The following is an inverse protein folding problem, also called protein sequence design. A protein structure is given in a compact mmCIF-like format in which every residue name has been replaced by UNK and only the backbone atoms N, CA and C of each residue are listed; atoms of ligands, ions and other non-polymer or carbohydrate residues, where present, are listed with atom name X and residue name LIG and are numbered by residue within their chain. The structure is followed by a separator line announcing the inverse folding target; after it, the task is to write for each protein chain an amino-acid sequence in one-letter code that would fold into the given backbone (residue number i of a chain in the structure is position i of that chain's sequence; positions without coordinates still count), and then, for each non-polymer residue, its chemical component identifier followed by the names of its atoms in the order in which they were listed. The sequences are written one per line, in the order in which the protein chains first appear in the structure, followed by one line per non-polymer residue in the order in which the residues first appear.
data_IF_866363043855
#
_entry.id   IF_866363043855
#
_cell.length_a   1.000
_cell.length_b   1.000
_cell.length_c   1.000
_cell.angle_alpha   90.00
_cell.angle_beta   90.00
_cell.angle_gamma   90.00
#
_symmetry.space_group_name_H-M   'P 1'
#
loop_
_entity.id
_entity.type
_entity.pdbx_description
1 polymer ?
#
# COMPACT_ATOMS: atom_id res chain seq x y z
N UNK A 1 5.87 -3.80 -19.54
CA UNK A 1 6.36 -3.12 -18.77
C UNK A 1 5.21 -2.95 -17.68
N UNK A 2 5.26 -2.85 -16.36
CA UNK A 2 4.42 -2.13 -14.96
C UNK A 2 5.03 -1.30 -14.97
N UNK A 3 4.23 0.11 -14.77
CA UNK A 3 5.30 1.43 -14.27
C UNK A 3 4.49 1.35 -12.59
N UNK A 4 5.53 1.88 -12.54
CA UNK A 4 5.25 2.12 -10.98
C UNK A 4 6.04 3.51 -10.57
N UNK A 5 5.29 3.83 -9.96
CA UNK A 5 5.49 5.46 -9.10
C UNK A 5 5.42 5.20 -7.48
N UNK A 6 6.50 6.30 -6.85
CA UNK A 6 6.29 5.76 -5.36
C UNK A 6 5.92 7.31 -5.18
N UNK A 7 4.97 7.91 -3.99
CA UNK A 7 5.12 9.37 -2.95
C UNK A 7 5.71 9.03 -1.60
N UNK A 8 6.01 9.76 -0.91
CA UNK A 8 6.40 9.63 0.57
C UNK A 8 5.62 11.39 1.30
N UNK A 9 4.61 10.30 2.19
CA UNK A 9 3.79 11.84 2.80
C UNK A 9 5.02 12.13 4.20
N UNK A 10 4.95 13.20 5.00
CA UNK A 10 4.95 13.24 6.02
C UNK A 10 3.80 13.23 6.84
N UNK A 11 3.92 12.46 8.08
CA UNK A 11 3.04 12.13 9.01
C UNK A 11 3.45 12.64 10.32
N UNK A 12 3.19 11.96 11.26
CA UNK A 12 3.33 12.72 12.89
C UNK A 12 4.81 12.75 13.06
N UNK A 13 5.30 14.17 13.51
CA UNK A 13 4.67 15.24 14.10
C UNK A 13 3.95 16.40 13.58
N UNK A 14 4.46 15.96 11.63
CA UNK A 14 3.96 16.78 10.64
C UNK A 14 2.49 17.24 11.01
N UNK A 15 1.65 16.20 10.86
CA UNK A 15 0.36 15.63 10.12
C UNK A 15 0.26 14.54 11.26
N UNK A 16 -1.04 14.62 12.31
CA UNK A 16 -1.82 13.39 13.29
C UNK A 16 -1.87 12.12 11.32
N UNK A 17 -2.22 11.32 12.04
CA UNK A 17 -2.52 10.01 11.38
C UNK A 17 -3.61 9.83 10.68
N UNK A 18 -4.48 10.67 10.81
CA UNK A 18 -6.03 11.30 10.29
C UNK A 18 -5.53 12.34 9.16
N UNK A 19 -4.75 12.84 9.31
CA UNK A 19 -5.00 14.18 8.70
C UNK A 19 -3.97 13.21 7.16
N UNK A 20 -2.70 12.41 7.89
CA UNK A 20 -1.96 11.96 6.77
C UNK A 20 -2.91 10.96 5.87
N UNK A 21 -3.90 10.22 6.58
CA UNK A 21 -5.05 9.80 5.66
C UNK A 21 -5.56 10.21 4.70
N UNK A 22 -6.08 11.19 5.04
CA UNK A 22 -6.64 12.33 4.14
C UNK A 22 -6.01 12.99 3.18
N UNK A 23 -4.97 13.95 3.65
CA UNK A 23 -3.62 13.57 2.04
C UNK A 23 -3.45 12.68 1.09
N UNK A 24 -2.99 11.41 1.43
CA UNK A 24 -3.06 10.38 0.74
C UNK A 24 -4.55 10.30 0.28
N UNK A 25 -5.94 10.16 0.82
CA UNK A 25 -7.12 9.71 -0.21
C UNK A 25 -7.22 11.22 -0.64
N UNK A 26 -6.70 12.29 -1.02
CA UNK A 26 -6.71 13.86 -2.18
C UNK A 26 -5.76 13.01 -2.87
N UNK A 27 -4.91 13.01 -2.55
CA UNK A 27 -4.26 12.29 -3.79
C UNK A 27 -4.57 10.98 -4.84
N UNK A 28 -4.96 9.84 -3.80
CA UNK A 28 -5.22 8.88 -4.92
C UNK A 28 -6.78 9.45 -5.52
N UNK A 29 -7.19 9.73 -4.99
CA UNK A 29 -8.82 10.45 -5.60
C UNK A 29 -8.72 12.09 -6.69
N UNK A 30 -7.66 12.32 -6.50
CA UNK A 30 -7.39 13.76 -7.60
C UNK A 30 -8.63 14.66 -7.09
N UNK A 31 -9.07 14.92 -5.86
CA UNK A 31 -10.09 15.28 -5.37
C UNK A 31 -11.21 15.11 -5.96
N UNK A 32 -11.63 13.92 -6.59
CA UNK A 32 -13.14 13.51 -7.20
C UNK A 32 -14.05 13.03 -6.21
N UNK A 33 -15.23 13.49 -5.97
CA UNK A 33 -15.90 12.97 -5.54
C UNK A 33 -16.93 11.79 -5.91
N UNK A 34 -16.83 10.60 -5.51
CA UNK A 34 -17.75 9.43 -5.97
C UNK A 34 -17.09 8.28 -4.72
N UNK A 35 -17.46 6.99 -5.14
CA UNK A 35 -17.62 5.89 -4.38
C UNK A 35 -16.00 5.33 -3.70
N UNK A 36 -14.91 5.52 -4.92
CA UNK A 36 -13.61 5.64 -4.62
C UNK A 36 -12.91 5.75 -2.97
N UNK A 37 -13.59 7.61 -3.42
CA UNK A 37 -13.22 8.58 -2.08
C UNK A 37 -14.16 7.83 -0.98
N UNK A 38 -15.37 7.84 -1.19
CA UNK A 38 -16.04 7.13 0.14
C UNK A 38 -15.83 6.14 0.52
N UNK A 39 -15.06 5.03 0.29
CA UNK A 39 -14.75 3.78 0.34
C UNK A 39 -13.34 4.24 1.06
N UNK A 40 -13.05 4.75 0.51
CA UNK A 40 -11.51 5.37 1.64
C UNK A 40 -11.65 5.87 2.46
N UNK A 41 -12.90 6.75 3.12
CA UNK A 41 -12.57 7.75 4.04
C UNK A 41 -13.89 6.94 4.86
N UNK A 42 -14.29 5.99 4.64
CA UNK A 42 -15.10 4.89 5.47
C UNK A 42 -14.41 4.25 5.76
N UNK A 43 -13.20 3.97 5.52
CA UNK A 43 -11.76 3.02 6.70
C UNK A 43 -10.72 4.05 7.20
N UNK A 44 -11.21 5.41 7.19
CA UNK A 44 -10.35 6.11 7.48
C UNK A 44 -9.84 6.12 9.40
N UNK A 45 -10.62 5.26 9.98
CA UNK A 45 -10.27 5.01 11.60
C UNK A 45 -9.05 3.81 11.14
N UNK A 46 -9.48 2.97 10.93
CA UNK A 46 -8.70 2.00 10.58
C UNK A 46 -7.05 2.05 9.76
N UNK A 47 -7.23 3.05 8.56
CA UNK A 47 -6.06 3.49 8.41
C UNK A 47 -5.57 4.37 9.09
N UNK A 48 -5.84 5.04 9.85
CA UNK A 48 -5.06 6.08 10.61
C UNK A 48 -4.59 5.37 11.78
N UNK A 49 -5.25 4.20 12.09
CA UNK A 49 -4.28 3.43 13.40
C UNK A 49 -3.39 2.56 12.73
N UNK A 50 -3.48 1.90 11.54
CA UNK A 50 -2.05 1.64 11.18
C UNK A 50 -0.93 3.18 10.80
N UNK A 51 -1.24 4.02 10.53
CA UNK A 51 -0.50 4.94 10.25
C UNK A 51 0.28 5.32 11.83
N UNK A 52 -0.34 5.21 12.89
CA UNK A 52 -0.28 6.27 14.12
C UNK A 52 0.99 4.98 14.82
N UNK A 53 0.82 3.71 14.38
CA UNK A 53 1.60 2.04 14.18
C UNK A 53 2.93 2.44 13.51
N UNK A 54 3.13 3.75 12.33
CA UNK A 54 4.35 3.65 11.75
C UNK A 54 4.25 2.57 10.61
N UNK A 55 3.15 1.68 10.24
CA UNK A 55 3.51 0.85 9.41
C UNK A 55 3.48 1.44 7.94
N UNK A 56 3.43 2.03 7.67
CA UNK A 56 3.65 2.59 5.96
C UNK A 56 5.22 3.14 6.34
N UNK A 57 5.90 3.26 7.20
CA UNK A 57 7.46 3.82 7.16
C UNK A 57 8.18 2.67 6.42
N UNK A 58 8.41 1.68 6.76
CA UNK A 58 8.95 0.45 5.70
C UNK A 58 7.95 -0.52 4.33
N UNK A 59 7.16 -0.41 4.94
CA UNK A 59 6.07 -1.26 3.80
C UNK A 59 5.23 -0.12 2.93
N UNK A 60 5.02 -0.15 1.58
CA UNK A 60 4.22 1.10 1.51
C UNK A 60 2.84 0.59 1.68
N UNK A 61 1.81 1.70 1.44
CA UNK A 61 0.46 1.67 1.06
C UNK A 61 0.26 1.35 -0.05
N UNK A 62 -0.25 0.35 -1.10
CA UNK A 62 -0.28 0.17 -2.28
C UNK A 62 -1.47 0.70 -3.20
N UNK A 63 -1.58 1.29 -3.81
CA UNK A 63 -2.69 1.57 -5.08
C UNK A 63 -2.22 0.86 -6.52
N UNK A 64 -3.79 -0.32 -6.40
CA UNK A 64 -3.39 -0.73 -8.47
C UNK A 64 -4.62 -0.36 -9.15
N UNK A 65 -4.18 -0.25 -10.14
CA UNK A 65 -5.44 0.07 -10.80
C UNK A 65 -5.23 -0.26 -12.86
N UNK A 66 -6.18 0.04 -13.40
CA UNK A 66 -5.47 -0.50 -14.45
C UNK A 66 -5.06 1.22 -15.54
N UNK A 67 -3.75 0.95 -14.87
CA UNK A 67 -2.55 1.98 -15.36
C UNK A 67 -1.51 2.04 -13.99
N UNK A 68 -0.74 2.58 -13.89
CA UNK A 68 0.44 2.46 -12.58
C UNK A 68 0.58 1.96 -11.61
N UNK A 69 0.79 1.60 -10.83
CA UNK A 69 0.71 0.96 -9.63
C UNK A 69 1.72 2.04 -8.94
N UNK A 70 0.96 2.71 -7.58
CA UNK A 70 1.47 3.42 -6.70
C UNK A 70 1.93 3.04 -5.53
N UNK A 71 3.37 3.23 -4.70
CA UNK A 71 3.65 3.40 -3.58
C UNK A 71 3.36 4.17 -2.84
N UNK A 72 3.40 4.37 -1.39
CA UNK A 72 3.01 5.52 -0.69
C UNK A 72 3.77 5.25 0.72
N UNK A 73 4.67 5.73 1.10
CA UNK A 73 4.72 5.85 2.17
C UNK A 73 5.19 6.70 3.16
N UNK A 74 5.37 7.11 4.78
CA UNK A 74 5.49 7.88 5.54
C UNK A 74 6.33 8.06 6.21
N UNK A 75 6.65 9.03 6.16
CA UNK A 75 8.21 9.62 7.10
C UNK A 75 7.46 10.34 8.36
N UNK A 76 8.38 10.15 9.62
CA UNK A 76 7.76 9.96 11.09
C UNK A 76 8.91 10.59 11.98
N UNK A 77 8.81 10.98 12.79
CA UNK A 77 9.49 11.77 13.70
C UNK A 77 10.23 12.95 13.16
N UNK A 78 11.58 13.12 13.08
CA UNK A 78 12.48 14.38 13.05
C UNK A 78 12.21 14.40 11.44
N UNK A 79 12.24 13.08 10.85
CA UNK A 79 12.32 13.02 9.11
C UNK A 79 10.93 13.62 8.43
N UNK A 80 10.16 13.94 9.42
CA UNK A 80 8.59 14.79 9.04
C UNK A 80 8.35 15.26 9.19
N UNK A 81 9.41 16.19 10.14
CA UNK A 81 9.46 17.51 10.26
C UNK A 81 10.74 18.21 9.61
N UNK A 82 11.89 17.36 9.03
CA UNK A 82 12.67 17.98 8.00
C UNK A 82 12.09 17.86 6.66
N UNK A 83 11.12 17.35 6.42
CA UNK A 83 10.78 16.80 5.29
C UNK A 83 11.91 16.61 3.62
N UNK A 84 12.96 16.42 3.76
CA UNK A 84 13.99 16.22 2.74
C UNK A 84 13.73 14.94 1.88
N UNK A 85 13.01 13.59 2.39
CA UNK A 85 12.70 12.71 1.74
C UNK A 85 11.42 12.91 0.77
N UNK A 86 10.61 13.98 1.46
CA UNK A 86 9.30 13.99 1.11
C UNK A 86 9.03 14.32 -0.35
N UNK A 87 8.09 13.26 -1.05
CA UNK A 87 7.46 13.57 -2.40
C UNK A 87 5.58 13.42 -2.20
N UNK A 88 5.30 14.76 -2.22
CA UNK A 88 4.00 14.94 -2.27
C UNK A 88 3.23 15.30 -3.47
N UNK A 89 3.72 15.07 -4.46
CA UNK A 89 3.57 15.83 -5.70
C UNK A 89 2.69 14.77 -6.08
N UNK A 90 1.19 15.71 -7.00
CA UNK A 90 0.44 15.24 -7.99
C UNK A 90 0.99 14.00 -8.76
N UNK A 91 -0.29 13.15 -9.19
CA UNK A 91 0.25 11.94 -9.92
C UNK A 91 -0.52 12.25 -11.21
N UNK A 92 0.11 12.09 -12.24
CA UNK A 92 0.40 12.51 -14.06
C UNK A 92 -1.12 11.35 -14.11
N UNK A 93 -1.17 10.54 -13.68
CA UNK A 93 -2.26 9.41 -13.63
C UNK A 93 -3.38 9.34 -12.82
N UNK A 94 -4.62 8.58 -13.23
CA UNK A 94 -5.93 8.60 -12.50
C UNK A 94 -5.20 7.24 -11.52
N UNK A 95 -5.24 7.50 -10.44
CA UNK A 95 -4.63 5.98 -9.41
C UNK A 95 -5.75 5.24 -9.32
N UNK A 96 -6.86 5.13 -9.59
CA UNK A 96 -8.06 4.32 -9.04
C UNK A 96 -8.61 4.13 -10.22
N UNK A 97 -8.55 3.97 -11.63
CA UNK A 97 -9.01 4.20 -12.38
C UNK A 97 -9.17 2.25 -12.70
N UNK A 98 -10.71 1.68 -13.17
CA UNK A 98 -11.17 0.46 -13.58
C UNK A 98 -11.01 -0.03 -11.86
N UNK A 99 -10.50 -1.39 -12.34
CA UNK A 99 -10.37 -2.69 -11.33
C UNK A 99 -9.64 -1.74 -10.77
N UNK A 100 -9.92 -1.10 -9.44
CA UNK A 100 -8.55 -0.82 -8.33
C UNK A 100 -9.16 -1.50 -7.26
N UNK A 101 -7.83 -1.43 -6.46
CA UNK A 101 -7.35 -1.96 -5.41
C UNK A 101 -6.35 -1.25 -4.51
N UNK A 102 -6.38 -1.31 -3.14
CA UNK A 102 -5.53 -0.54 -2.22
C UNK A 102 -5.35 -1.87 -1.06
N UNK A 103 -3.79 -1.97 -0.74
CA UNK A 103 -3.41 -2.64 -0.03
C UNK A 103 -2.61 -1.71 1.11
N UNK A 104 -3.10 -2.15 2.52
CA UNK A 104 -2.54 -1.62 3.48
C UNK A 104 -1.54 -2.31 4.32
N UNK A 105 -0.12 -1.65 4.46
CA UNK A 105 0.75 -2.65 5.47
C UNK A 105 0.05 -2.71 6.88
N UNK A 106 -0.09 -3.77 7.65
CA UNK A 106 -0.38 -4.24 8.21
C UNK A 106 0.53 -5.35 9.81
N UNK A 107 0.72 -4.82 10.73
CA UNK A 107 1.58 -6.19 11.75
C UNK A 107 0.92 -7.02 11.61
N UNK A 108 1.31 -8.22 11.66
CA UNK A 108 0.61 -9.48 11.88
C UNK A 108 -0.25 -9.90 12.84
N UNK A 109 0.09 -9.58 13.60
CA UNK A 109 -0.70 -9.55 15.64
C UNK A 109 -2.01 -8.78 15.00
N UNK A 110 -2.15 -7.46 14.30
CA UNK A 110 -3.25 -6.94 14.29
C UNK A 110 -4.17 -7.43 12.68
N UNK A 111 -3.93 -8.17 11.91
CA UNK A 111 -4.67 -8.61 10.36
C UNK A 111 -5.70 -9.33 10.90
N UNK A 112 -5.88 -9.99 12.16
CA UNK A 112 -7.32 -10.44 12.45
C UNK A 112 -8.76 -9.85 12.59
N UNK A 113 -7.87 -8.51 12.99
CA UNK A 113 -9.25 -7.35 13.12
C UNK A 113 -9.32 -6.37 12.32
N UNK A 114 -7.82 -6.31 11.60
CA UNK A 114 -7.86 -4.94 10.58
C UNK A 114 -8.93 -5.30 9.59
N UNK A 115 -8.86 -6.30 8.96
CA UNK A 115 -9.28 -7.02 7.64
C UNK A 115 -10.42 -7.46 8.05
N UNK A 116 -11.03 -7.36 9.38
CA UNK A 116 -12.68 -7.93 9.48
C UNK A 116 -13.13 -6.45 9.51
N UNK A 117 -12.21 -5.32 9.64
CA UNK A 117 -12.79 -3.92 10.05
C UNK A 117 -13.18 -3.95 8.26
N UNK A 118 -12.40 -3.43 7.79
CA UNK A 118 -11.58 -3.58 6.12
C UNK A 118 -13.40 -4.20 5.50
N UNK A 119 -13.26 -5.58 5.44
CA UNK A 119 -14.03 -5.92 5.17
C UNK A 119 -15.90 -5.46 5.53
N UNK A 120 -16.20 -4.79 6.28
CA UNK A 120 -17.36 -4.26 6.51
C UNK A 120 -17.51 -3.05 5.37
N UNK A 121 -16.64 -2.68 4.61
CA UNK A 121 -16.75 -1.36 4.31
C UNK A 121 -16.09 -1.20 2.61
N UNK A 122 -15.12 -2.00 2.70
CA UNK A 122 -15.03 -2.39 0.85
C UNK A 122 -14.40 -3.93 0.79
N UNK A 123 -14.20 -4.36 -0.55
CA UNK A 123 -14.23 -5.96 -0.64
C UNK A 123 -11.94 -4.88 -1.63
N UNK A 124 -12.00 -4.04 -1.77
CA UNK A 124 -10.92 -3.68 -2.69
C UNK A 124 -9.95 -3.07 -1.50
N UNK A 125 -10.03 -2.52 -0.65
CA UNK A 125 -9.19 -2.14 0.77
C UNK A 125 -9.08 -3.77 1.23
N UNK A 126 -7.82 -3.68 1.41
CA UNK A 126 -7.09 -5.01 2.21
C UNK A 126 -5.95 -4.62 2.93
N UNK A 127 -6.14 -5.14 3.92
CA UNK A 127 -4.94 -5.25 4.53
C UNK A 127 -3.56 -6.38 4.70
N UNK A 128 -2.39 -6.37 4.50
CA UNK A 128 -1.36 -7.50 4.43
C UNK A 128 -0.66 -7.39 5.14
N UNK A 129 0.00 -8.19 5.82
CA UNK A 129 1.11 -8.82 6.39
C UNK A 129 2.38 -7.22 6.17
N UNK A 130 3.01 -6.91 6.93
CA UNK A 130 3.87 -5.38 6.16
C UNK A 130 5.27 -6.03 6.05
N UNK A 131 5.99 -7.43 6.77
CA UNK A 131 6.74 -8.14 6.20
C UNK A 131 6.79 -8.96 5.07
N UNK A 132 5.41 -8.62 4.85
CA UNK A 132 5.36 -9.50 3.36
C UNK A 132 5.65 -8.45 2.35
N UNK A 133 6.37 -8.55 0.62
CA UNK A 133 6.21 -7.72 -0.14
C UNK A 133 4.90 -7.79 -0.96
N UNK A 134 4.26 -7.06 -1.53
CA UNK A 134 3.27 -7.28 -2.56
C UNK A 134 3.86 -7.94 -3.88
N UNK A 135 3.31 -9.52 -3.83
CA UNK A 135 3.38 -10.23 -5.11
C UNK A 135 3.13 -9.54 -6.38
N UNK A 136 4.59 -8.76 -6.75
CA UNK A 136 4.11 -8.39 -8.41
C UNK A 136 4.24 -9.84 -8.91
N UNK A 137 3.22 -9.57 -9.98
CA UNK A 137 2.67 -10.67 -11.12
C UNK A 137 4.48 -11.00 -11.97
N UNK A 138 5.02 -9.99 -11.39
CA UNK A 138 6.57 -10.12 -12.27
C UNK A 138 7.55 -11.42 -11.11
N UNK A 139 6.83 -11.88 -9.96
CA UNK A 139 7.37 -13.03 -9.21
C UNK A 139 6.55 -13.98 -9.34
N UNK A 140 6.09 -14.79 -10.70
CA UNK A 140 5.48 -16.14 -10.44
C UNK A 140 6.22 -16.89 -11.56
N UNK A 141 6.96 -16.80 -12.22
CA UNK A 141 8.07 -17.17 -12.99
C UNK A 141 9.55 -17.78 -12.41
N UNK A 142 10.00 -17.07 -10.90
CA UNK A 142 11.34 -17.58 -9.55
C UNK A 142 10.98 -18.23 -8.92
N UNK A 143 9.67 -19.26 -9.28
CA UNK A 143 9.30 -20.56 -7.88
C UNK A 143 9.30 -22.25 -8.24
N UNK A 144 9.68 -21.58 -9.73
CA UNK A 144 9.61 -23.33 -9.96
C UNK A 144 10.75 -23.66 -9.99
N UNK A 145 10.58 -24.57 -8.42
CA UNK A 145 11.45 -25.83 -7.72
C UNK A 145 11.47 -26.64 -8.93
N UNK A 146 12.68 -26.19 -9.92
CA UNK A 146 13.45 -27.57 -10.18
C UNK A 146 14.41 -28.67 -9.13
N UNK A 147 12.90 -29.64 -9.00
CA UNK A 147 13.40 -31.07 -8.60
C UNK A 147 14.73 -31.75 -9.55
N UNK A 148 15.72 -31.23 -9.31
CA UNK A 148 17.25 -31.84 -10.09
C UNK A 148 17.02 -33.27 -9.33
N UNK A 149 16.53 -34.61 -10.22
CA UNK A 149 16.34 -35.95 -10.01
C UNK A 149 17.83 -36.24 -9.93
N UNK A 150 18.71 -36.24 -9.03
CA UNK A 150 20.37 -36.78 -9.40
C UNK A 150 20.43 -37.98 -9.37
N UNK A 151 19.25 -39.04 -9.07
CA UNK A 151 19.43 -40.31 -9.28
C UNK A 151 19.29 -40.91 -10.72
N UNK A 152 18.73 -39.95 -11.63
CA UNK A 152 18.47 -40.09 -13.16
C UNK A 152 19.99 -40.16 -14.19
N UNK A 153 20.56 -39.39 -13.46
CA UNK A 153 22.06 -38.79 -14.05
C UNK A 153 23.14 -39.42 -13.88
N UNK A 154 23.44 -40.23 -13.19
CA UNK A 154 24.57 -40.88 -13.02
C UNK A 154 24.40 -42.62 -13.45
N UNK A 155 23.26 -43.25 -13.87
CA UNK A 155 22.96 -43.99 -14.66
C UNK A 155 23.05 -44.62 -16.41
N UNK A 156 23.97 -43.83 -16.80
CA UNK A 156 24.13 -43.76 -18.36
C UNK A 156 25.91 -44.01 -18.61
#
# INVERSE_FOLDING_TARGET
MTTVVSRTFRSSPHRDALQTWDAIVELLTQGKDGTARSELRAVAGVAASLIADQAPKSAPIVATCDGPRTRIYCLFDEDAIDGDDANEEVLGFEPLKGDWGVSLPCPKEQLGWVQTALKKHSSRIIARDLSQGIATQAQADAGQALSLDLGGFLKS
#
